data_IF_799140973810
#
_entry.id   IF_799140973810
#
_cell.length_a   1.000
_cell.length_b   1.000
_cell.length_c   1.000
_cell.angle_alpha   90.00
_cell.angle_beta   90.00
_cell.angle_gamma   90.00
#
_symmetry.space_group_name_H-M   'P 1'
#
loop_
_entity.id
_entity.type
_entity.pdbx_description
1 polymer ?
#
# COMPACT_ATOMS: atom_id res chain seq x y z
N UNK A 1 13.22 -15.60 -52.85
CA UNK A 1 14.17 -15.00 -51.83
C UNK A 1 12.86 -14.17 -51.15
N UNK A 2 12.39 -14.47 -50.20
CA UNK A 2 11.14 -13.63 -49.02
C UNK A 2 12.12 -13.60 -48.05
N UNK A 3 12.61 -12.36 -47.93
CA UNK A 3 13.18 -11.51 -46.35
C UNK A 3 11.95 -11.19 -45.78
N UNK A 4 11.94 -12.59 -44.36
CA UNK A 4 10.88 -12.63 -43.82
C UNK A 4 11.77 -11.43 -42.06
N UNK A 5 11.36 -10.10 -42.26
CA UNK A 5 11.33 -9.08 -41.21
C UNK A 5 10.84 -9.21 -39.86
N UNK A 6 11.99 -9.88 -39.08
CA UNK A 6 11.82 -10.50 -37.46
C UNK A 6 11.38 -9.07 -37.29
N UNK A 7 9.91 -8.88 -36.48
CA UNK A 7 9.72 -7.94 -35.50
C UNK A 7 10.12 -8.64 -34.01
N UNK A 8 11.34 -7.37 -33.00
CA UNK A 8 11.41 -7.88 -31.96
C UNK A 8 9.85 -8.05 -31.22
N UNK A 9 10.09 -9.08 -30.89
CA UNK A 9 8.80 -9.58 -29.71
C UNK A 9 9.25 -8.87 -28.71
N UNK A 10 8.85 -7.82 -28.45
CA UNK A 10 8.18 -6.64 -27.32
C UNK A 10 8.27 -7.78 -26.27
N UNK A 11 8.89 -8.11 -25.05
CA UNK A 11 8.65 -8.60 -23.24
C UNK A 11 7.68 -8.11 -23.16
N UNK A 12 6.43 -8.64 -22.76
CA UNK A 12 5.25 -8.45 -21.82
C UNK A 12 5.92 -7.37 -20.60
N UNK A 13 5.09 -6.53 -20.45
CA UNK A 13 5.79 -5.74 -19.23
C UNK A 13 5.22 -6.93 -18.12
N UNK A 14 6.09 -6.44 -16.41
CA UNK A 14 5.84 -7.05 -15.51
C UNK A 14 4.44 -7.10 -14.97
N UNK A 15 3.76 -8.34 -14.79
CA UNK A 15 2.31 -8.40 -14.55
C UNK A 15 2.50 -7.11 -12.89
N UNK A 16 1.79 -6.24 -12.79
CA UNK A 16 1.58 -5.63 -11.89
C UNK A 16 1.08 -6.86 -10.83
N UNK A 17 1.77 -7.47 -10.18
CA UNK A 17 1.64 -8.35 -9.66
C UNK A 17 1.00 -8.11 -8.11
N UNK A 18 -0.24 -8.03 -8.49
CA UNK A 18 -1.36 -8.02 -7.18
C UNK A 18 -1.36 -9.64 -6.99
N UNK A 19 -0.56 -10.27 -6.10
CA UNK A 19 -0.26 -11.73 -5.44
C UNK A 19 -1.05 -11.64 -4.17
N UNK A 20 -2.55 -12.09 -5.10
CA UNK A 20 -3.27 -11.94 -3.98
C UNK A 20 -3.28 -13.43 -3.74
N UNK A 21 -2.53 -14.24 -3.06
CA UNK A 21 -2.40 -15.11 -1.98
C UNK A 21 -4.07 -14.84 -1.00
N UNK A 22 -4.41 -15.88 -1.09
CA UNK A 22 -5.67 -15.84 -0.12
C UNK A 22 -5.84 -15.23 1.06
N UNK A 23 -4.49 -15.41 1.38
CA UNK A 23 -4.26 -15.08 2.98
C UNK A 23 -3.58 -13.60 3.46
N UNK A 24 -2.90 -13.18 1.75
CA UNK A 24 -1.89 -12.09 1.93
C UNK A 24 -2.46 -10.46 1.28
N UNK A 25 -2.15 -9.79 1.47
CA UNK A 25 -2.55 -8.41 0.55
C UNK A 25 -1.47 -7.32 0.49
N UNK A 26 -1.25 -6.86 -0.31
CA UNK A 26 -0.55 -5.70 -0.81
C UNK A 26 -1.12 -4.55 -1.20
N UNK A 27 -0.82 -3.35 -0.20
CA UNK A 27 -1.72 -1.77 -0.96
C UNK A 27 0.31 -0.98 -0.99
N UNK A 28 -0.09 -0.05 -2.25
CA UNK A 28 1.02 0.80 -2.30
C UNK A 28 0.19 2.07 -2.77
N UNK A 29 0.70 3.18 -1.96
CA UNK A 29 -0.58 4.26 -2.04
C UNK A 29 0.57 5.34 -2.06
N UNK A 30 0.82 6.04 -3.48
CA UNK A 30 1.35 7.21 -3.99
C UNK A 30 1.07 8.75 -2.76
N UNK A 31 1.84 9.22 -2.44
CA UNK A 31 1.77 10.56 -2.00
C UNK A 31 2.67 11.94 -3.06
N UNK A 32 1.82 12.94 -2.70
CA UNK A 32 2.76 13.88 -3.18
C UNK A 32 4.26 14.13 -3.35
N UNK A 33 4.38 14.00 -1.85
CA UNK A 33 5.70 13.79 -1.28
C UNK A 33 6.01 13.25 -0.24
N UNK A 34 7.61 12.85 0.01
CA UNK A 34 7.67 11.39 0.49
C UNK A 34 7.53 12.14 2.09
N UNK A 35 7.27 13.54 2.85
CA UNK A 35 7.07 13.97 4.03
C UNK A 35 5.64 13.71 4.31
N UNK A 36 4.43 13.79 3.35
CA UNK A 36 3.15 13.04 3.63
C UNK A 36 3.45 11.69 3.84
N UNK A 37 3.95 11.22 2.69
CA UNK A 37 3.98 9.26 3.09
C UNK A 37 4.19 9.03 4.43
N UNK A 38 5.40 9.67 4.98
CA UNK A 38 5.98 9.59 6.46
C UNK A 38 5.38 10.36 7.42
N UNK A 39 4.08 11.26 7.24
CA UNK A 39 3.01 11.94 7.78
C UNK A 39 2.30 10.41 8.30
N UNK A 40 1.69 10.08 6.93
CA UNK A 40 0.56 8.79 6.53
C UNK A 40 1.12 7.70 7.54
N UNK A 41 2.15 7.30 7.26
CA UNK A 41 2.71 6.17 8.51
C UNK A 41 2.35 6.04 9.51
N UNK A 42 3.45 7.56 9.84
CA UNK A 42 3.20 7.71 11.68
C UNK A 42 1.46 7.72 12.63
N UNK A 43 0.60 8.07 11.61
CA UNK A 43 -0.44 8.60 11.56
C UNK A 43 -1.58 7.39 11.57
N UNK A 44 -1.15 5.99 10.94
CA UNK A 44 -1.54 4.82 10.56
C UNK A 44 -1.05 3.96 11.23
N UNK A 45 0.39 4.14 12.10
CA UNK A 45 0.97 3.28 12.81
C UNK A 45 0.30 3.42 14.39
N UNK A 46 -0.56 3.99 15.24
CA UNK A 46 -0.89 3.85 16.64
C UNK A 46 -0.41 2.18 17.04
N UNK A 47 -0.14 2.67 18.37
CA UNK A 47 0.25 1.20 19.26
C UNK A 47 -0.15 -0.55 18.42
N UNK A 48 1.09 -1.30 18.76
CA UNK A 48 0.48 -2.52 18.54
C UNK A 48 -0.20 -3.22 19.42
N UNK A 49 -1.71 -3.63 18.97
CA UNK A 49 -2.61 -3.94 19.63
C UNK A 49 -1.78 -5.48 20.03
N UNK A 50 -2.07 -5.88 21.22
CA UNK A 50 -1.38 -7.46 21.66
C UNK A 50 -1.89 -8.19 20.81
N UNK A 51 -1.19 -9.24 19.79
CA UNK A 51 -1.08 -9.77 19.00
C UNK A 51 -1.93 -11.45 18.90
N UNK A 52 -3.30 -11.05 19.34
CA UNK A 52 -4.92 -11.98 19.25
C UNK A 52 -5.30 -12.47 18.42
N UNK A 53 -5.24 -11.70 17.35
CA UNK A 53 -6.08 -11.78 16.09
C UNK A 53 -5.66 -12.26 14.76
N UNK A 54 -5.03 -13.10 14.76
CA UNK A 54 -4.33 -14.09 13.26
C UNK A 54 -3.94 -13.50 12.10
N UNK A 55 -3.39 -12.34 12.73
CA UNK A 55 -3.28 -11.14 11.19
C UNK A 55 -1.73 -10.48 11.80
N UNK A 56 -1.03 -10.58 10.41
CA UNK A 56 0.15 -9.53 10.58
C UNK A 56 -0.46 -8.06 9.56
N UNK A 57 0.43 -7.11 10.08
CA UNK A 57 0.58 -5.62 9.15
C UNK A 57 1.78 -5.12 9.21
N UNK A 58 2.19 -4.87 8.04
CA UNK A 58 3.50 -4.08 8.13
C UNK A 58 3.16 -3.26 7.43
N UNK A 59 3.50 -1.44 7.92
CA UNK A 59 3.56 -0.44 6.96
C UNK A 59 5.08 0.13 6.89
N UNK A 60 5.75 0.33 5.78
CA UNK A 60 6.92 1.19 5.19
C UNK A 60 6.61 2.00 4.36
N UNK A 61 7.52 3.57 4.02
CA UNK A 61 7.81 4.30 3.65
C UNK A 61 8.98 3.71 2.56
N UNK A 62 8.69 3.90 1.28
CA UNK A 62 9.84 3.89 0.33
C UNK A 62 9.69 5.40 -0.70
N UNK A 63 9.94 5.92 -0.62
CA UNK A 63 10.27 7.48 -1.05
C UNK A 63 9.06 8.01 -1.03
N UNK A 64 8.36 8.43 -1.67
CA UNK A 64 6.91 8.96 -1.32
C UNK A 64 6.00 8.06 -1.87
N UNK A 65 6.06 7.02 -1.33
CA UNK A 65 5.27 5.48 -1.52
C UNK A 65 5.11 4.95 0.12
N UNK A 66 3.92 4.97 0.29
CA UNK A 66 3.06 4.07 1.46
C UNK A 66 2.59 2.44 1.33
N UNK A 67 3.79 1.80 1.56
CA UNK A 67 3.59 0.32 1.10
C UNK A 67 3.24 -0.34 2.91
N UNK A 68 1.79 -1.28 2.44
CA UNK A 68 1.10 -1.83 3.40
C UNK A 68 1.02 -3.37 2.89
N UNK A 69 1.92 -4.33 3.90
CA UNK A 69 1.63 -5.95 3.74
C UNK A 69 1.01 -6.16 5.21
N UNK A 70 -0.20 -6.84 4.18
CA UNK A 70 -1.17 -8.03 5.33
C UNK A 70 -1.13 -9.03 5.21
N UNK A 71 -0.78 -10.45 6.10
CA UNK A 71 -0.81 -11.69 6.21
C UNK A 71 -1.72 -12.47 7.40
N UNK A 72 -2.94 -13.02 6.91
CA UNK A 72 -3.94 -13.62 7.82
C UNK A 72 -4.20 -14.99 7.76
N UNK A 73 -4.57 -15.20 8.71
CA UNK A 73 -5.14 -17.09 8.83
C UNK A 73 -6.36 -17.24 8.14
N UNK A 74 -7.24 -16.47 8.38
CA UNK A 74 -8.75 -16.29 7.49
C UNK A 74 -8.82 -15.03 6.75
N UNK A 75 -9.15 -15.37 5.48
CA UNK A 75 -9.67 -13.94 4.35
C UNK A 75 -10.91 -12.94 5.18
N UNK A 76 -11.71 -13.71 6.34
CA UNK A 76 -12.63 -12.31 6.78
C UNK A 76 -11.86 -11.54 7.39
N UNK A 77 -10.93 -12.02 8.23
CA UNK A 77 -9.71 -11.13 9.10
C UNK A 77 -9.23 -10.17 8.18
N UNK A 78 -8.57 -10.58 7.15
CA UNK A 78 -7.97 -9.93 6.27
C UNK A 78 -8.84 -8.70 5.67
N UNK A 79 -9.74 -9.31 5.27
CA UNK A 79 -11.19 -8.19 4.85
C UNK A 79 -11.89 -7.00 5.81
N UNK A 80 -11.71 -7.45 7.27
CA UNK A 80 -12.38 -6.37 7.94
C UNK A 80 -11.14 -5.57 8.54
N UNK A 81 -9.64 -5.71 8.62
CA UNK A 81 -8.24 -5.07 8.66
C UNK A 81 -8.04 -4.13 7.52
N UNK A 82 -7.98 -4.84 5.94
CA UNK A 82 -7.74 -3.86 5.44
C UNK A 82 -8.85 -3.05 4.96
N UNK A 83 -10.53 -2.90 4.88
CA UNK A 83 -11.49 -2.02 4.84
C UNK A 83 -11.42 -0.84 5.97
N UNK A 84 -10.88 -1.33 7.68
CA UNK A 84 -10.47 -0.36 8.67
C UNK A 84 -9.21 0.66 8.11
N UNK A 85 -8.41 -0.07 7.48
CA UNK A 85 -7.10 0.78 7.24
C UNK A 85 -7.48 1.56 6.60
N UNK A 86 -8.46 1.28 5.22
CA UNK A 86 -8.52 2.50 4.45
C UNK A 86 -9.19 3.39 4.91
N UNK A 87 -10.60 2.98 5.35
CA UNK A 87 -11.08 3.95 6.62
C UNK A 87 -10.52 5.27 7.09
N UNK A 88 -9.16 4.80 7.93
CA UNK A 88 -8.36 5.37 8.71
C UNK A 88 -7.62 6.34 7.25
N UNK A 89 -6.78 5.89 6.67
CA UNK A 89 -6.28 6.10 4.92
C UNK A 89 -6.79 7.53 4.92
N UNK A 90 -8.00 7.49 4.43
CA UNK A 90 -9.54 8.31 3.87
C UNK A 90 -9.24 9.74 4.74
N UNK A 91 -9.42 8.72 6.25
CA UNK A 91 -9.23 10.35 6.89
C UNK A 91 -7.93 11.15 7.23
N UNK A 92 -6.84 10.43 6.98
CA UNK A 92 -5.38 11.12 7.08
C UNK A 92 -5.41 12.05 5.55
N UNK A 93 -5.84 11.51 4.50
CA UNK A 93 -5.85 12.02 3.60
C UNK A 93 -7.10 13.70 4.17
N UNK A 94 -8.21 13.45 3.84
CA UNK A 94 -8.78 14.24 3.96
C UNK A 94 -8.28 15.41 5.44
N UNK A 95 -7.98 15.07 6.52
CA UNK A 95 -6.89 15.89 7.10
C UNK A 95 -5.72 16.52 6.48
N UNK A 96 -4.93 16.00 5.84
CA UNK A 96 -3.64 16.81 5.02
C UNK A 96 -4.46 17.19 3.74
N UNK A 97 -5.49 17.66 3.00
CA UNK A 97 -5.99 18.18 2.47
C UNK A 97 -6.66 19.39 2.91
N UNK A 98 -7.57 19.14 4.47
CA UNK A 98 -7.76 20.61 4.58
C UNK A 98 -7.44 21.08 5.56
N UNK A 99 -5.74 20.83 6.03
CA UNK A 99 -4.81 21.65 6.74
C UNK A 99 -3.63 21.79 6.17
N UNK A 100 -3.14 21.30 5.27
CA UNK A 100 -1.99 21.39 4.13
C UNK A 100 -1.80 22.84 3.59
N UNK A 101 -0.57 23.35 3.46
CA UNK A 101 0.68 22.24 3.59
C UNK A 101 1.51 22.28 4.80
N UNK A 102 2.13 21.33 5.01
CA UNK A 102 2.66 21.14 6.46
C UNK A 102 4.00 21.98 6.64
N UNK A 103 3.50 23.16 7.97
CA UNK A 103 4.74 23.90 8.13
C UNK A 103 5.99 23.48 8.32
N UNK A 104 7.18 24.15 7.62
CA UNK A 104 8.77 23.82 7.59
C UNK A 104 9.04 23.98 9.18
N UNK A 105 9.38 22.60 9.81
CA UNK A 105 10.52 22.83 11.14
C UNK A 105 11.59 22.53 10.89
#
# INVERSE_FOLDING_TARGET
MYFVHNKPKASPPPPLCLTVDARCFSLDVPFPSSREATIALRSLSPDREPRRGGISKHLSVSGSTLSVRWSADEARILRVSVNSFLDHLSLVIETMEMFGPPVAL
#
